data_IF_083259053086
#
_entry.id   IF_083259053086
#
_cell.length_a   1.000
_cell.length_b   1.000
_cell.length_c   1.000
_cell.angle_alpha   90.00
_cell.angle_beta   90.00
_cell.angle_gamma   90.00
#
_symmetry.space_group_name_H-M   'P 1'
#
loop_
_entity.id
_entity.type
_entity.pdbx_description
1 polymer ?
#
# COMPACT_ATOMS: atom_id res chain seq x y z
N UNK A 1 -33.04 -71.22 -52.04
CA UNK A 1 -31.64 -72.19 -53.27
C UNK A 1 -30.10 -71.03 -52.97
N UNK A 2 -29.63 -71.17 -52.15
CA UNK A 2 -28.04 -72.32 -52.35
C UNK A 2 -27.09 -71.67 -52.85
N UNK A 3 -26.04 -70.89 -51.86
CA UNK A 3 -24.73 -71.40 -51.88
C UNK A 3 -23.57 -69.86 -51.93
N UNK A 4 -23.15 -70.02 -50.93
CA UNK A 4 -21.68 -70.20 -50.95
C UNK A 4 -20.97 -69.08 -50.94
N UNK A 5 -20.80 -68.36 -49.68
CA UNK A 5 -18.69 -68.44 -48.71
C UNK A 5 -18.35 -68.32 -49.66
N UNK A 6 -17.30 -67.33 -48.95
CA UNK A 6 -15.76 -66.46 -48.90
C UNK A 6 -15.82 -66.21 -47.51
N UNK A 7 -14.79 -66.66 -46.63
CA UNK A 7 -13.94 -66.33 -45.38
C UNK A 7 -12.78 -65.36 -45.55
N UNK A 8 -13.11 -64.51 -45.47
CA UNK A 8 -11.50 -63.45 -45.58
C UNK A 8 -11.33 -62.82 -43.92
N UNK A 9 -10.74 -63.60 -42.86
CA UNK A 9 -9.69 -62.94 -41.97
C UNK A 9 -9.25 -61.61 -42.21
N UNK A 10 -9.77 -60.56 -41.39
CA UNK A 10 -8.59 -59.79 -40.85
C UNK A 10 -8.87 -58.64 -39.26
N UNK A 11 -8.42 -58.93 -38.22
CA UNK A 11 -8.17 -57.87 -37.50
C UNK A 11 -9.08 -57.10 -36.92
N UNK A 12 -9.20 -57.47 -35.58
CA UNK A 12 -9.43 -56.85 -34.14
C UNK A 12 -8.88 -55.54 -34.15
N UNK A 13 -9.16 -54.27 -34.55
CA UNK A 13 -8.64 -53.36 -33.89
C UNK A 13 -9.35 -52.45 -33.14
N UNK A 14 -8.65 -52.98 -31.60
CA UNK A 14 -9.07 -51.68 -30.19
C UNK A 14 -8.55 -50.74 -30.77
N UNK A 15 -9.40 -49.72 -31.06
CA UNK A 15 -9.05 -48.74 -30.66
C UNK A 15 -9.53 -47.60 -29.37
N UNK A 16 -8.20 -48.15 -28.12
CA UNK A 16 -8.83 -47.42 -27.19
C UNK A 16 -8.25 -45.52 -27.00
N UNK A 17 -9.52 -45.33 -27.42
CA UNK A 17 -9.70 -43.72 -27.18
C UNK A 17 -9.24 -43.69 -26.05
N UNK A 18 -7.88 -42.75 -25.55
CA UNK A 18 -7.52 -41.88 -24.94
C UNK A 18 -7.91 -40.89 -25.11
N UNK A 19 -8.93 -40.45 -24.13
CA UNK A 19 -9.61 -39.07 -23.35
C UNK A 19 -8.38 -38.39 -22.66
N UNK A 20 -7.68 -37.75 -23.48
CA UNK A 20 -6.57 -37.01 -23.38
C UNK A 20 -7.51 -36.01 -22.10
N UNK A 21 -7.59 -35.98 -20.92
CA UNK A 21 -8.13 -34.87 -20.36
C UNK A 21 -7.06 -33.35 -20.73
N UNK A 22 -7.49 -32.90 -21.34
CA UNK A 22 -7.24 -31.63 -21.35
C UNK A 22 -7.27 -30.74 -20.08
N UNK A 23 -5.51 -30.52 -19.61
CA UNK A 23 -5.54 -29.33 -18.59
C UNK A 23 -6.40 -28.39 -18.60
N UNK A 24 -7.68 -28.78 -17.94
CA UNK A 24 -8.61 -27.03 -17.49
C UNK A 24 -7.76 -26.42 -17.79
N UNK A 25 -8.32 -25.48 -18.68
CA UNK A 25 -7.23 -24.06 -18.62
C UNK A 25 -7.63 -23.37 -17.30
N UNK A 26 -6.19 -23.54 -16.46
CA UNK A 26 -5.81 -22.68 -15.45
C UNK A 26 -6.42 -21.19 -15.66
N UNK A 27 -7.59 -21.05 -14.42
CA UNK A 27 -7.86 -19.89 -14.41
C UNK A 27 -6.67 -18.75 -14.39
N UNK A 28 -6.72 -17.76 -15.27
CA UNK A 28 -5.81 -16.63 -15.22
C UNK A 28 -5.73 -16.21 -13.41
N UNK A 29 -4.86 -16.25 -13.28
CA UNK A 29 -4.35 -15.43 -11.88
C UNK A 29 -5.22 -13.84 -12.47
N UNK A 30 -6.34 -13.22 -11.85
CA UNK A 30 -6.60 -11.95 -12.13
C UNK A 30 -5.14 -10.82 -11.65
N UNK A 31 -4.83 -10.29 -13.09
CA UNK A 31 -3.63 -9.43 -12.98
C UNK A 31 -3.99 -8.28 -12.37
N UNK A 32 -5.15 -8.52 -11.33
CA UNK A 32 -5.63 -7.22 -10.87
C UNK A 32 -5.70 -7.14 -9.30
N UNK A 33 -5.45 -6.53 -7.85
CA UNK A 33 -5.87 -6.43 -7.15
C UNK A 33 -7.17 -6.74 -6.77
N UNK A 34 -7.16 -8.07 -6.05
CA UNK A 34 -8.53 -7.94 -5.00
C UNK A 34 -7.79 -7.68 -3.42
N UNK A 35 -8.73 -6.71 -3.00
CA UNK A 35 -8.78 -6.52 -1.72
C UNK A 35 -8.76 -7.43 -0.93
N UNK A 36 -9.57 -8.47 -0.93
CA UNK A 36 -10.09 -9.49 0.15
C UNK A 36 -9.11 -10.57 -0.28
N UNK A 37 -7.54 -10.46 -0.59
CA UNK A 37 -6.71 -11.15 -0.55
C UNK A 37 -5.15 -10.53 0.26
N UNK A 38 -5.61 -9.18 0.44
CA UNK A 38 -4.39 -8.50 1.86
C UNK A 38 -5.41 -8.39 3.12
N UNK A 39 -4.45 -7.53 3.80
CA UNK A 39 -5.21 -7.42 5.41
C UNK A 39 -4.59 -5.84 5.70
N UNK A 40 -3.61 -4.96 5.06
CA UNK A 40 -3.08 -3.60 5.80
C UNK A 40 -4.17 -2.85 4.47
N UNK A 41 -4.94 -1.72 5.02
CA UNK A 41 -5.73 -0.52 3.83
C UNK A 41 -5.52 0.47 3.92
N UNK A 42 -5.30 1.62 2.88
CA UNK A 42 -5.21 3.22 3.11
C UNK A 42 -6.72 3.29 2.81
N UNK A 43 -7.20 4.62 3.89
CA UNK A 43 -8.46 4.99 3.65
C UNK A 43 -8.49 6.34 3.33
N UNK A 44 -8.65 7.02 2.04
CA UNK A 44 -8.97 8.61 1.69
C UNK A 44 -10.10 9.10 3.04
N UNK A 45 -11.09 7.98 2.95
CA UNK A 45 -11.98 8.91 3.75
C UNK A 45 -13.38 8.62 3.22
N UNK A 46 -14.88 8.29 3.57
CA UNK A 46 -15.89 7.84 2.71
C UNK A 46 -15.98 6.38 1.88
N UNK A 47 -15.38 5.36 2.24
CA UNK A 47 -15.94 4.17 2.01
C UNK A 47 -16.98 3.20 2.48
N UNK A 48 -17.37 2.53 1.65
CA UNK A 48 -18.56 1.51 1.87
C UNK A 48 -17.67 0.79 3.00
N UNK A 49 -18.38 0.43 3.87
CA UNK A 49 -18.62 -0.79 4.38
C UNK A 49 -18.16 -1.92 3.74
N UNK A 50 -16.60 -2.43 3.47
CA UNK A 50 -16.73 -3.90 2.64
C UNK A 50 -15.70 -5.02 3.67
N UNK A 51 -16.61 -6.11 3.45
CA UNK A 51 -16.01 -7.30 4.69
C UNK A 51 -14.74 -7.41 4.69
N UNK A 52 -13.58 -7.43 3.86
CA UNK A 52 -12.21 -7.22 4.32
C UNK A 52 -11.92 -6.25 5.30
N UNK A 53 -12.52 -5.04 5.45
CA UNK A 53 -11.93 -4.24 6.60
C UNK A 53 -11.99 -4.70 8.00
N UNK A 54 -13.24 -5.82 8.02
CA UNK A 54 -13.20 -6.10 9.63
C UNK A 54 -12.36 -7.13 9.62
N UNK A 55 -11.74 -7.79 8.75
CA UNK A 55 -10.55 -8.96 9.10
C UNK A 55 -9.33 -7.81 9.04
N UNK A 56 -8.91 -6.54 7.85
CA UNK A 56 -8.06 -6.08 8.45
C UNK A 56 -7.29 -5.98 10.03
N UNK A 57 -5.56 -6.57 9.44
CA UNK A 57 -4.75 -5.95 10.51
C UNK A 57 -4.15 -4.98 11.10
N UNK A 58 -4.38 -4.13 9.85
CA UNK A 58 -3.57 -2.53 9.79
C UNK A 58 -4.76 -1.76 8.69
N UNK A 59 -4.79 -0.52 9.79
CA UNK A 59 -5.29 0.82 8.84
C UNK A 59 -4.60 2.13 8.67
N UNK A 60 -4.84 2.70 7.52
CA UNK A 60 -4.22 3.68 7.86
C UNK A 60 -5.27 4.94 7.23
N UNK A 61 -5.34 5.91 7.84
CA UNK A 61 -6.73 6.77 7.54
C UNK A 61 -6.48 7.94 7.61
N UNK A 62 -6.53 8.58 6.44
CA UNK A 62 -6.81 10.06 6.56
C UNK A 62 -7.21 10.73 7.19
N UNK A 63 -6.71 12.03 8.34
CA UNK A 63 -7.47 12.49 8.98
C UNK A 63 -7.30 14.12 8.85
N UNK A 64 -5.86 14.49 8.57
CA UNK A 64 -5.69 15.98 7.74
C UNK A 64 -5.06 16.14 6.59
N UNK A 65 -5.05 17.37 6.21
CA UNK A 65 -3.51 17.77 5.61
C UNK A 65 -3.09 19.03 6.28
N UNK A 66 -2.11 19.04 5.96
CA UNK A 66 -0.81 20.28 6.38
C UNK A 66 -1.07 21.32 5.31
N UNK A 67 -1.16 22.36 4.94
CA UNK A 67 -1.03 23.06 4.06
C UNK A 67 -0.39 24.73 4.41
N UNK A 68 0.12 25.46 3.37
CA UNK A 68 0.06 26.90 4.23
C UNK A 68 -1.10 27.86 3.75
N UNK A 69 -1.85 29.10 4.47
CA UNK A 69 -2.30 29.78 4.55
C UNK A 69 -2.53 30.52 3.29
N UNK A 70 -3.13 30.89 2.69
CA UNK A 70 -3.18 31.69 1.12
C UNK A 70 -2.75 33.42 1.82
N UNK A 71 -3.25 33.64 2.78
CA UNK A 71 -3.26 34.98 3.01
C UNK A 71 -2.02 35.20 4.17
N UNK A 72 -1.99 34.27 5.47
CA UNK A 72 -0.96 34.76 6.13
C UNK A 72 0.65 33.90 5.70
N UNK A 73 0.38 32.89 4.98
CA UNK A 73 1.27 31.71 4.43
C UNK A 73 1.54 30.89 6.12
N UNK A 74 0.93 31.25 7.02
CA UNK A 74 0.73 30.14 8.10
C UNK A 74 0.86 28.88 7.96
N UNK A 75 1.46 28.02 8.27
CA UNK A 75 1.27 26.68 8.62
C UNK A 75 0.12 26.39 9.28
N UNK A 76 -0.82 25.60 8.57
CA UNK A 76 -2.14 25.29 9.27
C UNK A 76 -2.64 23.77 8.95
N UNK A 77 -2.85 22.66 10.04
CA UNK A 77 -3.73 21.85 9.96
C UNK A 77 -4.87 21.56 9.56
N UNK A 78 -5.95 20.90 8.53
CA UNK A 78 -6.93 21.19 7.70
C UNK A 78 -7.19 19.66 8.22
N UNK A 79 -8.50 19.71 9.15
CA UNK A 79 -8.67 18.31 9.52
C UNK A 79 -9.67 17.71 8.62
N UNK A 80 -9.43 16.61 7.73
CA UNK A 80 -10.21 15.71 7.04
C UNK A 80 -10.77 14.70 7.28
N UNK A 81 -11.08 13.52 6.28
CA UNK A 81 -11.68 11.87 6.35
C UNK A 81 -12.46 11.99 7.55
N UNK A 82 -12.81 10.60 7.86
CA UNK A 82 -13.97 10.30 9.00
C UNK A 82 -13.99 10.87 10.57
N UNK A 83 -14.42 10.69 11.05
CA UNK A 83 -14.83 11.19 12.73
C UNK A 83 -14.31 9.76 12.72
N UNK A 84 -13.74 9.95 14.32
CA UNK A 84 -13.45 8.98 15.34
C UNK A 84 -14.67 8.24 15.62
N UNK A 85 -13.77 7.21 15.06
CA UNK A 85 -15.10 5.44 15.21
C UNK A 85 -13.83 4.66 16.17
N UNK A 86 -14.70 3.55 16.45
CA UNK A 86 -13.64 2.25 17.18
C UNK A 86 -13.66 1.51 16.34
N UNK A 87 -12.32 0.97 16.48
CA UNK A 87 -11.72 0.24 15.63
C UNK A 87 -11.08 -0.76 16.66
N UNK A 88 -11.24 -1.92 16.95
CA UNK A 88 -11.16 -2.75 18.45
C UNK A 88 -10.20 -3.22 17.73
N UNK A 89 -9.58 -3.54 16.80
CA UNK A 89 -8.70 -5.03 16.87
C UNK A 89 -7.36 -4.56 15.64
N UNK A 90 -7.65 -3.59 14.91
CA UNK A 90 -6.81 -3.30 13.60
C UNK A 90 -5.46 -2.04 14.47
N UNK A 91 -4.50 -2.65 13.77
CA UNK A 91 -3.20 -1.03 14.24
C UNK A 91 -3.67 0.04 13.28
N UNK A 92 -4.17 0.82 14.08
CA UNK A 92 -3.96 2.09 13.29
C UNK A 92 -3.46 3.18 13.32
N UNK A 93 -2.90 3.43 11.67
CA UNK A 93 -1.95 4.67 11.23
C UNK A 93 -3.32 6.12 10.99
N UNK A 94 -2.96 7.30 11.40
CA UNK A 94 -4.03 8.22 11.66
C UNK A 94 -2.76 8.92 10.74
N UNK A 95 -3.18 8.93 9.21
CA UNK A 95 -2.00 9.79 8.15
C UNK A 95 -2.50 11.42 8.04
N UNK A 96 -1.91 12.19 7.53
CA UNK A 96 -1.88 13.42 7.60
C UNK A 96 -1.03 14.12 5.91
N UNK A 97 -1.72 14.18 5.30
CA UNK A 97 -1.10 15.14 4.16
C UNK A 97 -0.54 16.02 3.84
N UNK A 98 0.64 16.35 3.62
CA UNK A 98 1.63 17.27 3.71
C UNK A 98 1.55 17.99 2.61
N UNK A 99 1.66 19.61 2.48
CA UNK A 99 2.18 20.39 1.31
C UNK A 99 3.13 21.15 1.55
N UNK A 100 3.89 21.24 2.73
CA UNK A 100 5.27 21.69 2.58
C UNK A 100 5.85 20.98 4.03
N UNK A 101 7.50 21.45 3.83
CA UNK A 101 8.18 21.00 4.80
C UNK A 101 8.15 21.94 6.14
N UNK A 102 8.19 23.47 6.31
CA UNK A 102 8.10 24.59 6.93
C UNK A 102 6.81 24.32 8.47
N UNK A 103 6.87 23.44 9.11
CA UNK A 103 5.66 22.92 10.08
C UNK A 103 6.22 24.45 11.07
N UNK A 104 4.82 24.55 12.30
CA UNK A 104 5.64 25.66 13.05
C UNK A 104 5.39 25.41 14.29
N UNK A 105 5.26 24.09 14.59
CA UNK A 105 5.26 23.51 15.53
C UNK A 105 3.74 22.94 16.09
N UNK A 106 2.56 24.22 16.01
CA UNK A 106 1.06 23.81 16.47
C UNK A 106 0.60 22.96 15.57
N UNK A 107 1.15 22.47 14.49
CA UNK A 107 0.68 21.14 13.82
C UNK A 107 0.72 19.88 14.50
N UNK A 108 1.81 19.18 14.85
CA UNK A 108 2.43 18.17 15.66
C UNK A 108 1.36 18.42 17.07
N UNK A 109 1.21 19.54 17.63
CA UNK A 109 0.39 19.16 18.73
C UNK A 109 -0.79 19.29 18.23
N UNK A 110 -1.71 19.58 17.50
CA UNK A 110 -2.90 19.35 16.67
C UNK A 110 -2.89 17.63 16.51
N UNK A 111 -1.68 17.43 15.32
CA UNK A 111 -1.85 15.77 14.90
C UNK A 111 -1.87 14.67 16.71
N UNK A 112 -1.32 15.65 17.34
CA UNK A 112 -1.34 14.56 18.73
C UNK A 112 -2.24 14.70 19.64
N UNK A 113 -2.93 15.80 19.95
CA UNK A 113 -4.35 15.75 20.10
C UNK A 113 -5.04 14.88 19.13
N UNK A 114 -5.09 15.03 17.91
CA UNK A 114 -6.04 13.89 17.33
C UNK A 114 -5.82 12.59 17.58
N UNK A 115 -4.42 12.17 17.89
CA UNK A 115 -4.05 10.53 18.23
C UNK A 115 -4.97 10.51 19.52
N UNK A 116 -4.86 11.41 20.68
CA UNK A 116 -5.15 11.05 22.26
C UNK A 116 -6.82 10.99 21.57
N UNK A 117 -7.61 11.93 20.91
CA UNK A 117 -8.83 11.69 20.57
C UNK A 117 -9.52 10.28 19.63
N UNK A 118 -8.41 9.48 19.06
CA UNK A 118 -8.75 7.93 18.65
C UNK A 118 -8.54 7.11 20.22
N UNK A 119 -7.50 7.52 20.34
CA UNK A 119 -6.77 6.00 21.69
C UNK A 119 -8.08 6.26 22.71
N UNK A 120 -8.49 7.42 23.00
CA UNK A 120 -9.46 7.67 24.10
C UNK A 120 -11.30 6.94 23.69
N UNK A 121 -10.84 6.75 22.37
CA UNK A 121 -12.32 5.83 22.16
C UNK A 121 -12.12 4.44 21.93
N UNK A 122 -11.25 3.90 22.54
CA UNK A 122 -10.52 2.69 22.86
C UNK A 122 -9.67 2.19 21.54
N UNK A 123 -9.20 2.75 20.31
CA UNK A 123 -8.33 2.63 19.34
C UNK A 123 -7.25 2.16 19.61
N UNK A 124 -6.33 1.51 18.69
CA UNK A 124 -4.81 0.60 19.23
C UNK A 124 -4.58 1.79 17.97
N UNK A 125 -3.68 3.18 18.42
CA UNK A 125 -2.81 3.82 17.58
C UNK A 125 -1.32 3.38 17.75
N UNK A 126 -0.87 3.13 16.07
CA UNK A 126 0.09 2.48 16.15
C UNK A 126 1.60 4.19 16.00
N UNK A 127 0.75 4.56 15.41
CA UNK A 127 1.36 5.78 14.80
C UNK A 127 0.92 6.81 13.85
N UNK A 128 1.73 7.80 13.25
CA UNK A 128 1.03 8.79 12.31
C UNK A 128 1.98 8.02 10.95
N UNK A 129 1.17 8.56 9.65
CA UNK A 129 1.86 8.46 8.78
C UNK A 129 1.99 10.12 7.99
N UNK A 130 3.43 10.13 7.36
CA UNK A 130 3.35 11.48 6.42
C UNK A 130 2.44 11.19 4.93
N UNK A 131 1.94 11.67 4.25
CA UNK A 131 1.81 11.40 2.81
C UNK A 131 2.28 12.86 2.23
N UNK A 132 3.27 12.70 1.65
CA UNK A 132 3.83 13.16 0.99
C UNK A 132 4.86 13.08 0.02
N UNK A 133 4.26 14.25 -1.40
CA UNK A 133 4.86 13.92 -2.64
C UNK A 133 6.38 14.75 -2.91
N UNK A 134 7.07 14.29 -1.97
CA UNK A 134 8.12 15.09 -2.60
C UNK A 134 9.01 14.54 -3.46
N UNK A 135 9.61 15.87 -4.19
CA UNK A 135 10.56 15.42 -5.66
C UNK A 135 11.46 14.91 -5.21
N UNK A 136 12.14 13.73 -5.98
CA UNK A 136 13.41 13.31 -5.59
C UNK A 136 14.61 14.21 -4.85
N UNK A 137 15.06 15.51 -5.86
CA UNK A 137 15.77 16.47 -5.70
C UNK A 137 15.70 16.82 -4.35
N UNK A 138 14.61 16.90 -3.53
CA UNK A 138 14.16 17.85 -2.24
C UNK A 138 14.07 16.52 -0.43
N UNK A 139 14.37 14.97 -1.25
CA UNK A 139 14.34 13.92 -0.63
C UNK A 139 15.29 14.42 1.11
N UNK A 140 16.50 15.05 1.07
CA UNK A 140 17.43 15.54 1.84
C UNK A 140 16.56 16.42 2.98
N UNK A 141 16.07 17.49 1.83
CA UNK A 141 15.18 18.36 3.11
C UNK A 141 13.93 17.66 3.84
N UNK A 142 13.39 16.41 3.06
CA UNK A 142 12.42 15.76 3.60
C UNK A 142 12.87 15.02 4.70
N UNK A 143 14.22 14.56 4.47
CA UNK A 143 14.51 13.61 5.51
C UNK A 143 15.07 14.21 6.94
N UNK A 144 15.38 15.83 7.24
CA UNK A 144 15.74 16.89 8.10
C UNK A 144 14.11 17.22 8.58
N UNK A 145 13.28 17.59 7.63
CA UNK A 145 11.99 17.61 8.02
C UNK A 145 11.68 16.19 9.06
N UNK A 146 11.47 14.95 8.72
CA UNK A 146 11.27 13.78 9.39
C UNK A 146 11.98 13.80 10.49
N UNK A 147 13.27 13.78 10.67
CA UNK A 147 14.08 14.28 11.67
C UNK A 147 13.85 14.95 12.94
N UNK A 148 13.17 16.20 12.25
CA UNK A 148 12.72 16.80 13.56
C UNK A 148 11.26 16.73 14.05
N UNK A 149 10.35 16.15 12.99
CA UNK A 149 9.00 15.40 13.14
C UNK A 149 9.15 14.12 14.39
N UNK A 150 10.43 13.58 14.21
CA UNK A 150 10.55 12.48 15.18
C UNK A 150 11.17 12.69 16.61
N UNK A 151 12.10 13.76 16.18
CA UNK A 151 12.26 14.37 17.78
C UNK A 151 10.73 14.87 18.73
N UNK A 152 9.66 15.37 18.06
CA UNK A 152 8.48 15.84 18.62
C UNK A 152 7.25 14.41 18.63
N UNK A 153 7.66 13.66 18.00
CA UNK A 153 6.75 12.22 18.14
C UNK A 153 7.37 11.30 19.24
N UNK A 154 6.19 11.84 20.44
CA UNK A 154 6.16 10.35 21.79
C UNK A 154 7.11 8.99 20.87
N UNK A 155 8.23 8.56 21.33
CA UNK A 155 8.93 7.29 20.93
C UNK A 155 8.19 6.02 21.12
N UNK A 156 6.72 5.91 21.60
CA UNK A 156 6.28 4.93 21.56
C UNK A 156 5.26 4.82 20.07
N UNK A 157 5.16 6.13 19.68
CA UNK A 157 4.57 5.91 18.76
C UNK A 157 5.75 6.10 17.03
N UNK A 158 5.32 5.20 16.07
CA UNK A 158 5.98 4.66 14.90
C UNK A 158 5.17 6.07 13.78
N UNK A 159 6.53 6.29 12.72
CA UNK A 159 6.50 7.14 11.77
C UNK A 159 6.56 6.23 10.60
N UNK A 160 5.50 6.41 10.26
CA UNK A 160 5.09 5.51 8.83
C UNK A 160 5.55 7.16 7.89
N UNK A 161 5.68 7.16 6.58
CA UNK A 161 5.75 7.71 5.08
C UNK A 161 5.00 6.84 3.86
N UNK A 162 4.56 7.96 2.94
CA UNK A 162 4.32 7.56 1.81
C UNK A 162 5.60 7.87 0.65
N UNK A 163 5.81 7.06 -0.42
CA UNK A 163 7.02 7.41 -1.35
C UNK A 163 6.29 7.01 -2.43
N UNK A 164 7.24 7.86 -3.22
CA UNK A 164 6.91 7.82 -5.03
C UNK A 164 7.84 6.84 -5.51
N UNK A 165 7.41 6.08 -6.71
CA UNK A 165 8.37 5.41 -7.05
C UNK A 165 9.64 5.32 -7.63
N UNK A 166 9.58 6.94 -7.95
CA UNK A 166 11.41 7.55 -8.32
C UNK A 166 12.19 7.36 -7.00
N UNK A 167 11.88 7.53 -5.97
CA UNK A 167 12.88 7.73 -5.00
C UNK A 167 13.95 6.02 -5.14
N UNK A 168 13.31 4.97 -5.19
CA UNK A 168 14.16 3.84 -5.85
C UNK A 168 15.31 4.70 -6.19
N UNK A 169 15.79 5.70 -6.95
CA UNK A 169 16.96 6.02 -7.40
C UNK A 169 17.94 7.02 -6.73
N UNK A 170 17.64 6.93 -5.53
CA UNK A 170 18.29 7.70 -4.51
C UNK A 170 19.64 7.43 -3.63
N UNK A 171 20.99 7.84 -4.63
CA UNK A 171 22.13 7.36 -4.05
C UNK A 171 22.68 8.17 -2.66
N UNK A 172 21.68 9.20 -2.47
CA UNK A 172 22.80 10.05 -1.35
C UNK A 172 23.03 9.35 0.60
N UNK A 173 23.55 8.86 0.16
CA UNK A 173 23.96 7.81 1.91
C UNK A 173 23.54 8.84 2.78
N UNK A 174 23.66 10.58 2.78
CA UNK A 174 23.30 11.14 4.19
C UNK A 174 21.48 11.24 4.31
N UNK A 175 21.04 11.81 2.88
CA UNK A 175 19.66 11.17 2.65
C UNK A 175 19.08 9.83 3.21
N UNK A 176 19.68 8.97 2.83
CA UNK A 176 19.21 7.18 3.11
C UNK A 176 19.32 7.21 4.60
N UNK A 177 20.71 7.47 5.37
CA UNK A 177 20.48 7.71 6.94
C UNK A 177 19.50 8.35 6.96
N UNK A 178 18.83 9.43 6.89
CA UNK A 178 17.83 10.61 7.77
C UNK A 178 17.47 9.61 7.75
N UNK A 179 16.46 8.91 6.72
CA UNK A 179 15.34 7.97 6.60
C UNK A 179 15.46 6.94 7.29
N UNK A 180 16.64 6.09 7.44
CA UNK A 180 17.00 4.92 8.71
C UNK A 180 17.11 5.11 9.75
N UNK A 181 17.60 6.58 10.50
CA UNK A 181 17.37 6.52 11.58
C UNK A 181 16.07 7.10 12.40
N UNK A 182 15.03 7.63 11.55
CA UNK A 182 13.95 8.04 11.53
C UNK A 182 12.63 7.82 11.43
N UNK A 183 12.77 6.98 10.62
CA UNK A 183 10.66 6.82 10.06
C UNK A 183 11.17 4.83 10.65
N UNK A 184 10.19 4.43 10.47
CA UNK A 184 9.68 2.99 10.94
C UNK A 184 9.18 2.30 9.73
N UNK A 185 8.72 2.44 8.96
CA UNK A 185 8.51 2.17 7.51
C UNK A 185 7.72 3.30 6.61
N UNK A 186 8.49 2.52 5.30
CA UNK A 186 7.99 3.61 3.68
C UNK A 186 7.12 3.06 3.49
N UNK A 187 5.85 3.21 2.79
CA UNK A 187 5.07 2.86 1.43
C UNK A 187 5.34 2.96 0.10
N UNK A 188 5.71 2.08 -0.88
CA UNK A 188 5.63 2.59 -2.05
C UNK A 188 4.27 3.04 -2.75
N UNK A 189 4.08 3.91 -3.69
CA UNK A 189 2.78 3.94 -3.62
C UNK A 189 3.23 3.39 -5.53
N UNK A 190 2.75 2.13 -5.97
CA UNK A 190 3.23 1.90 -7.31
C UNK A 190 2.21 2.50 -8.53
N UNK A 191 1.10 3.40 -8.30
CA UNK A 191 -0.09 3.87 -8.82
C UNK A 191 -0.15 5.41 -8.76
N UNK A 192 -0.59 6.12 -9.85
CA UNK A 192 -0.86 7.37 -10.02
C UNK A 192 -2.72 7.57 -10.13
N UNK A 193 -3.06 8.19 -9.17
CA UNK A 193 -4.84 8.33 -9.58
C UNK A 193 -5.40 6.51 -9.04
N UNK A 194 -5.78 6.49 -9.86
CA UNK A 194 -6.72 4.91 -10.16
C UNK A 194 -6.03 4.10 -10.30
N UNK A 195 -5.08 4.11 -11.40
CA UNK A 195 -4.01 2.96 -12.32
C UNK A 195 -2.45 2.62 -11.75
N UNK A 196 -2.02 1.32 -11.71
CA UNK A 196 -0.69 0.91 -11.36
C UNK A 196 -0.53 1.70 -12.73
N UNK A 197 1.25 2.13 -11.64
CA UNK A 197 2.08 2.69 -12.70
C UNK A 197 2.79 1.63 -13.62
N UNK A 198 3.05 1.92 -14.86
CA UNK A 198 3.35 0.82 -15.70
C UNK A 198 5.67 0.60 -15.82
N UNK A 199 5.81 -0.76 -15.57
CA UNK A 199 6.90 -0.95 -15.15
C UNK A 199 7.48 -1.19 -13.88
N UNK A 200 6.66 -0.92 -13.06
CA UNK A 200 6.55 -0.52 -11.60
C UNK A 200 7.91 -1.57 -10.71
N UNK A 201 7.85 -2.92 -11.41
CA UNK A 201 8.45 -4.48 -11.22
C UNK A 201 9.94 -3.50 -11.32
N UNK A 202 10.28 -3.20 -11.74
CA UNK A 202 12.01 -2.49 -12.54
C UNK A 202 12.09 -1.71 -11.21
N UNK A 203 11.24 -0.62 -10.63
CA UNK A 203 11.42 0.06 -9.65
C UNK A 203 11.49 -0.11 -8.29
N UNK A 204 10.39 -1.06 -8.16
CA UNK A 204 10.56 -2.23 -6.75
C UNK A 204 11.78 -2.87 -6.59
N UNK A 205 12.49 -3.57 -7.60
CA UNK A 205 13.88 -4.22 -7.83
C UNK A 205 15.23 -3.31 -7.38
N UNK A 206 14.87 -1.89 -7.34
CA UNK A 206 15.60 -0.80 -7.01
C UNK A 206 15.32 -0.33 -5.56
N UNK A 207 14.00 -0.49 -5.47
CA UNK A 207 13.81 0.01 -3.95
C UNK A 207 14.19 -1.00 -2.72
N UNK A 208 14.29 -2.30 -3.19
CA UNK A 208 15.04 -3.16 -2.33
C UNK A 208 16.37 -2.69 -2.02
N UNK A 209 17.12 -2.13 -3.07
CA UNK A 209 18.28 -1.69 -2.70
C UNK A 209 18.92 -0.82 -1.60
N UNK A 210 17.81 0.25 -1.33
CA UNK A 210 18.04 0.93 -0.23
C UNK A 210 17.89 1.20 1.47
N UNK A 211 17.69 -0.83 1.57
CA UNK A 211 18.12 -0.85 2.74
C UNK A 211 16.90 0.05 4.17
N UNK A 212 16.11 0.28 3.57
CA UNK A 212 14.62 1.16 4.02
C UNK A 212 13.74 0.04 4.60
N UNK A 213 13.11 -0.37 6.18
CA UNK A 213 11.67 -0.69 6.23
C UNK A 213 11.02 -0.21 4.99
N UNK A 214 10.08 -1.18 4.24
CA UNK A 214 9.08 -0.56 3.18
C UNK A 214 8.04 -1.80 2.96
N UNK A 215 7.04 -1.34 2.42
CA UNK A 215 5.39 -1.49 2.14
C UNK A 215 5.05 -1.17 1.12
N UNK A 216 4.87 -2.56 0.38
CA UNK A 216 4.16 -2.00 -1.24
C UNK A 216 2.77 -1.30 -1.13
N UNK A 217 2.65 0.07 -1.76
CA UNK A 217 1.19 0.73 -1.80
C UNK A 217 0.60 0.19 -3.21
N UNK A 218 -0.88 -1.12 -3.52
CA UNK A 218 -1.34 -1.44 -4.04
C UNK A 218 -2.85 -0.33 -4.54
N UNK A 219 -3.37 -0.25 -5.44
CA UNK A 219 -4.13 0.15 -5.88
C UNK A 219 -5.05 -0.67 -5.79
N UNK A 220 -6.61 -0.32 -5.42
CA UNK A 220 -7.58 -1.54 -5.60
C UNK A 220 -7.84 -1.14 -6.98
N UNK A 221 -7.85 -2.43 -7.88
CA UNK A 221 -8.37 -3.04 -8.83
C UNK A 221 -6.92 -2.73 -10.35
N UNK A 222 -6.21 -2.37 -9.35
CA UNK A 222 -5.00 -1.86 -10.01
C UNK A 222 -4.08 -3.13 -10.48
N UNK A 223 -3.35 -3.55 -11.26
CA UNK A 223 -2.54 -4.28 -11.90
C UNK A 223 -1.55 -4.47 -10.62
N UNK A 224 -1.40 -5.93 -10.71
CA UNK A 224 -0.59 -6.68 -9.88
C UNK A 224 -0.12 -8.07 -10.71
N UNK A 225 1.29 -8.09 -10.36
CA UNK A 225 1.90 -9.71 -10.93
C UNK A 225 2.13 -9.85 -9.58
N UNK A 226 1.37 -11.22 -9.20
CA UNK A 226 1.56 -11.85 -8.17
C UNK A 226 3.07 -13.23 -8.15
N UNK A 227 3.72 -13.32 -9.09
CA UNK A 227 4.89 -14.16 -9.28
C UNK A 227 6.28 -12.66 -8.23
N UNK A 228 5.99 -11.80 -8.35
CA UNK A 228 6.85 -11.17 -7.72
C UNK A 228 6.83 -11.81 -6.18
N UNK A 229 8.27 -12.16 -6.03
CA UNK A 229 8.68 -12.57 -4.72
C UNK A 229 9.15 -11.59 -3.75
N UNK A 230 8.70 -11.55 -2.34
CA UNK A 230 9.60 -10.43 -1.41
C UNK A 230 10.14 -10.87 -0.20
N UNK A 231 9.67 -12.53 -0.02
CA UNK A 231 9.93 -13.00 1.40
C UNK A 231 11.37 -13.07 1.69
N UNK A 232 12.45 -13.08 0.85
CA UNK A 232 13.26 -12.98 1.05
C UNK A 232 14.27 -11.92 1.79
N UNK A 233 13.91 -10.81 1.36
CA UNK A 233 13.66 -9.59 1.31
C UNK A 233 13.38 -9.30 2.76
N UNK A 234 14.36 -9.04 3.62
CA UNK A 234 14.27 -8.91 5.35
C UNK A 234 13.68 -7.08 5.98
N UNK A 235 13.46 -6.37 4.80
CA UNK A 235 13.23 -4.74 4.78
C UNK A 235 11.81 -4.98 4.35
N UNK A 236 11.22 -5.94 3.27
CA UNK A 236 10.33 -6.51 2.99
C UNK A 236 9.12 -6.17 4.30
N UNK A 237 7.80 -5.46 4.39
CA UNK A 237 6.76 -5.35 5.61
C UNK A 237 5.70 -5.39 5.27
N UNK A 238 5.46 -5.82 4.25
CA UNK A 238 3.71 -6.46 2.89
C UNK A 238 3.27 -5.28 2.21
N UNK A 239 2.53 -5.79 2.31
CA UNK A 239 1.28 -4.70 1.11
C UNK A 239 0.33 -3.48 1.72
N UNK A 240 -0.07 -2.31 1.25
CA UNK A 240 -0.99 -1.90 1.71
C UNK A 240 -1.61 -1.43 0.47
N UNK A 241 -3.11 -1.76 0.39
CA UNK A 241 -4.12 -1.70 -0.50
C UNK A 241 -4.78 -0.40 -0.20
N UNK A 242 -4.03 0.72 -1.20
CA UNK A 242 -5.40 1.60 -1.11
C UNK A 242 -6.58 1.74 -2.10
N UNK A 243 -7.47 2.40 -1.00
CA UNK A 243 -9.12 2.11 -1.35
C UNK A 243 -9.39 3.06 -2.42
N UNK A 244 -9.74 2.53 -3.89
CA UNK A 244 -10.34 3.64 -4.28
C UNK A 244 -11.89 4.36 -4.03
N UNK A 245 -11.85 5.80 -3.27
CA UNK A 245 -12.95 6.78 -3.34
C UNK A 245 -14.33 5.90 -3.86
N UNK A 246 -15.26 6.12 -3.68
CA UNK A 246 -16.44 5.65 -4.54
C UNK A 246 -16.33 7.65 -5.46
N UNK A 247 -17.08 6.98 -6.81
CA UNK A 247 -17.64 8.04 -7.40
C UNK A 247 -18.94 8.32 -6.94
N UNK A 248 -19.10 9.63 -6.38
CA UNK A 248 -20.82 9.56 -6.43
C UNK A 248 -21.47 9.51 -7.86
N UNK A 249 -22.31 8.65 -7.58
CA UNK A 249 -23.19 7.97 -8.75
C UNK A 249 -24.32 9.00 -8.69
#
# INVERSE_FOLDING_TARGET
MLKQIFSVLLTIQCCLGLMACQPSQSATASDQVNANDYDAFWIWGNIKSAPYLSKAKEIYILQGEVRLEKNSNQSILIQQGISVVKISHQKVWLVFRNHHLNWQGTEIEKILQRVRQWESAGNHIQGIQIDFDAPTKNLKAYGLFLQQLRKQLPQHYQLSITSLMDWANLRDPVTLRLFRENIDEMVIQTYQGSTTIPNYQTYLTKASTLKLPYKIGLVQHGKWDQQLKFDTDPNFKGFVVFLLRQNKS
#
